data_IF_183417414903
#
_entry.id   IF_183417414903
#
_cell.length_a   1.000
_cell.length_b   1.000
_cell.length_c   1.000
_cell.angle_alpha   90.00
_cell.angle_beta   90.00
_cell.angle_gamma   90.00
#
_symmetry.space_group_name_H-M   'P 1'
#
loop_
_entity.id
_entity.type
_entity.pdbx_description
1 polymer ?
#
# COMPACT_ATOMS: atom_id res chain seq x y z
N UNK A 1 6.62 -1.09 -19.04
CA UNK A 1 5.65 -2.74 -19.09
C UNK A 1 4.79 -2.35 -18.87
N UNK A 2 3.32 -3.57 -20.05
CA UNK A 2 1.79 -3.10 -19.63
C UNK A 2 1.62 -4.06 -18.76
N UNK A 3 0.38 -3.78 -18.86
CA UNK A 3 -0.53 -4.43 -17.78
C UNK A 3 -0.44 -6.31 -17.33
N UNK A 4 -0.47 -6.86 -18.62
CA UNK A 4 -0.10 -8.33 -19.23
C UNK A 4 0.59 -8.63 -18.41
N UNK A 5 1.81 -8.08 -18.88
CA UNK A 5 2.97 -8.48 -18.57
C UNK A 5 3.34 -8.47 -17.04
N UNK A 6 3.30 -6.69 -16.27
CA UNK A 6 3.02 -7.28 -14.99
C UNK A 6 2.29 -7.83 -14.35
N UNK A 7 1.06 -7.99 -14.67
CA UNK A 7 0.14 -9.31 -13.81
C UNK A 7 0.62 -10.86 -14.11
N UNK A 8 1.25 -11.22 -15.37
CA UNK A 8 1.99 -12.16 -15.53
C UNK A 8 3.24 -12.46 -14.89
N UNK A 9 4.23 -11.64 -14.75
CA UNK A 9 5.35 -11.88 -14.22
C UNK A 9 5.09 -11.64 -12.44
N UNK A 10 4.01 -11.31 -12.49
CA UNK A 10 3.69 -11.12 -10.66
C UNK A 10 3.82 -13.01 -9.79
N UNK A 11 4.59 -12.65 -8.53
CA UNK A 11 5.12 -13.60 -7.96
C UNK A 11 3.95 -13.63 -6.48
N UNK A 12 3.61 -12.28 -5.87
CA UNK A 12 2.52 -12.44 -5.03
C UNK A 12 1.79 -11.25 -5.48
N UNK A 13 0.84 -11.16 -4.93
CA UNK A 13 -0.51 -10.15 -4.78
C UNK A 13 -1.55 -10.38 -3.50
N UNK A 14 -1.91 -8.94 -3.40
CA UNK A 14 -2.68 -9.22 -1.91
C UNK A 14 -3.56 -7.70 -1.59
N UNK A 15 -4.32 -8.02 -1.08
CA UNK A 15 -5.43 -6.88 -0.44
C UNK A 15 -4.73 -6.19 0.57
N UNK A 16 -4.27 -4.98 0.52
CA UNK A 16 -4.02 -3.95 1.29
C UNK A 16 -5.09 -2.90 1.59
N UNK A 17 -4.77 -1.94 2.66
CA UNK A 17 -5.58 -0.52 3.02
C UNK A 17 -6.61 -1.32 3.94
N UNK A 18 -7.76 -0.61 4.56
CA UNK A 18 -8.24 -0.55 5.43
C UNK A 18 -9.02 -1.82 5.43
N UNK A 19 -9.26 -2.08 4.67
CA UNK A 19 -10.24 -3.41 4.57
C UNK A 19 -9.08 -5.28 4.71
N UNK A 20 -8.11 -4.77 4.86
CA UNK A 20 -7.28 -5.99 5.05
C UNK A 20 -7.26 -5.78 6.74
N UNK A 21 -7.26 -4.53 7.27
CA UNK A 21 -7.19 -4.30 8.54
C UNK A 21 -8.26 -4.64 9.64
N UNK A 22 -9.45 -4.99 8.91
CA UNK A 22 -10.54 -4.70 9.48
C UNK A 22 -11.53 -3.50 10.18
N UNK A 23 -11.18 -2.58 9.36
CA UNK A 23 -10.89 -1.17 9.98
C UNK A 23 -12.52 -0.87 8.82
N UNK A 24 -13.14 -1.50 8.63
CA UNK A 24 -14.60 -0.99 7.64
C UNK A 24 -15.31 -0.31 8.66
N UNK A 25 -15.85 0.53 8.40
CA UNK A 25 -16.82 1.33 9.22
C UNK A 25 -18.19 1.17 8.88
N UNK A 26 -18.34 1.06 7.60
CA UNK A 26 -19.58 0.56 7.19
C UNK A 26 -19.60 -0.75 5.96
N UNK A 27 -20.89 -1.47 6.25
CA UNK A 27 -21.26 -2.87 5.52
C UNK A 27 -21.10 -2.37 3.95
N UNK A 28 -21.03 -1.19 3.74
CA UNK A 28 -20.36 -1.20 2.10
C UNK A 28 -19.38 -1.31 1.46
N UNK A 29 -19.36 -1.79 0.20
CA UNK A 29 -18.31 -1.77 -0.76
C UNK A 29 -17.55 -0.86 -0.83
N UNK A 30 -15.83 -1.03 -0.39
CA UNK A 30 -15.50 -0.02 -0.50
C UNK A 30 -14.52 -0.39 -1.72
N UNK A 31 -13.65 0.69 -2.14
CA UNK A 31 -12.83 0.49 -3.03
C UNK A 31 -11.89 -0.46 -2.66
N UNK A 32 -11.23 -1.28 -3.38
CA UNK A 32 -10.43 -2.90 -3.54
C UNK A 32 -8.49 -2.01 -3.63
N UNK A 33 -8.06 -1.70 -2.89
CA UNK A 33 -6.94 -1.56 -2.82
C UNK A 33 -6.27 -3.10 -2.91
N UNK A 34 -5.13 -3.21 -3.93
CA UNK A 34 -3.92 -4.19 -4.15
C UNK A 34 -2.81 -3.95 -4.42
N UNK A 35 -2.07 -4.66 -3.91
CA UNK A 35 -0.27 -4.69 -4.30
C UNK A 35 0.40 -5.75 -4.28
N UNK A 36 1.46 -5.61 -5.53
CA UNK A 36 1.50 -7.02 -5.96
C UNK A 36 3.16 -6.53 -6.35
N UNK A 37 4.03 -7.82 -6.36
CA UNK A 37 5.66 -7.95 -6.26
C UNK A 37 5.60 -8.75 -8.14
N UNK A 38 6.22 -8.18 -8.79
CA UNK A 38 6.60 -8.93 -9.78
C UNK A 38 8.05 -9.49 -10.30
N UNK A 39 8.61 -10.09 -10.71
CA UNK A 39 10.22 -10.50 -11.10
C UNK A 39 9.81 -10.21 -12.74
N UNK A 40 10.33 -8.14 -13.23
CA UNK A 40 10.51 -8.23 -14.14
C UNK A 40 11.24 -8.83 -15.50
N UNK A 41 10.35 -9.10 -16.72
CA UNK A 41 11.42 -9.81 -17.91
C UNK A 41 12.53 -8.73 -17.64
N UNK A 42 14.06 -9.65 -18.55
CA UNK A 42 15.40 -9.40 -18.39
C UNK A 42 15.42 -7.87 -19.34
N UNK A 43 14.71 -7.47 -20.05
CA UNK A 43 14.66 -6.53 -21.02
C UNK A 43 14.20 -5.70 -20.77
N UNK A 44 13.13 -5.17 -19.29
CA UNK A 44 12.75 -4.61 -18.73
C UNK A 44 14.34 -4.66 -17.19
N UNK A 45 14.34 -5.04 -17.09
CA UNK A 45 15.32 -5.31 -15.96
C UNK A 45 16.66 -4.81 -16.49
N UNK A 46 16.91 -4.75 -17.50
CA UNK A 46 18.64 -4.07 -17.67
C UNK A 46 18.08 -3.15 -19.06
N UNK A 47 17.28 -2.28 -19.19
CA UNK A 47 16.61 -1.39 -19.25
C UNK A 47 17.64 0.17 -19.15
N UNK A 48 18.93 0.47 -19.73
CA UNK A 48 19.78 1.49 -19.15
C UNK A 48 18.73 2.60 -19.01
N UNK A 49 18.06 3.39 -19.40
CA UNK A 49 17.52 4.69 -19.46
C UNK A 49 16.37 5.10 -18.54
N UNK A 50 15.43 3.67 -18.80
CA UNK A 50 14.03 3.88 -17.91
C UNK A 50 13.94 2.45 -16.80
N UNK A 51 14.69 1.69 -16.36
CA UNK A 51 14.41 0.73 -15.38
C UNK A 51 12.95 0.35 -14.82
N UNK A 52 12.17 -0.53 -15.20
CA UNK A 52 10.71 -1.09 -14.86
C UNK A 52 10.78 -0.61 -13.16
N UNK A 53 9.96 -0.18 -12.94
CA UNK A 53 9.95 0.32 -11.34
C UNK A 53 8.45 -0.11 -10.53
N UNK A 54 7.52 0.57 -11.41
CA UNK A 54 6.02 -0.27 -10.75
C UNK A 54 5.34 0.18 -11.67
N UNK A 55 4.59 -0.87 -12.00
CA UNK A 55 3.07 -0.32 -12.56
C UNK A 55 1.86 -0.28 -11.77
N UNK A 56 1.21 1.24 -12.37
CA UNK A 56 -0.44 1.70 -11.73
C UNK A 56 -1.31 1.31 -12.49
N UNK A 57 -2.54 0.59 -11.60
CA UNK A 57 -3.88 0.53 -12.74
C UNK A 57 -4.84 1.20 -11.11
N UNK A 58 -5.79 1.88 -11.79
CA UNK A 58 -6.60 2.57 -11.02
C UNK A 58 -8.36 2.65 -12.27
N UNK A 59 -9.22 1.75 -11.73
CA UNK A 59 -10.34 1.62 -12.44
C UNK A 59 -11.26 3.40 -12.50
N UNK A 60 -10.86 3.99 -11.12
CA UNK A 60 -11.54 5.51 -11.22
C UNK A 60 -10.81 6.49 -12.49
N UNK A 61 -9.52 6.25 -12.47
CA UNK A 61 -8.25 6.74 -13.67
C UNK A 61 -9.09 6.44 -15.59
N UNK A 62 -8.73 5.11 -15.24
CA UNK A 62 -9.18 4.67 -16.82
C UNK A 62 -10.76 5.25 -16.99
N UNK A 63 -11.79 5.22 -16.09
CA UNK A 63 -13.30 5.28 -16.13
C UNK A 63 -13.41 7.12 -16.27
N UNK A 64 -12.44 7.97 -15.71
CA UNK A 64 -12.65 9.70 -15.52
C UNK A 64 -11.41 9.71 -16.84
N UNK A 65 -10.66 9.36 -17.37
CA UNK A 65 -9.61 9.98 -18.06
C UNK A 65 -8.78 11.03 -17.45
N UNK A 66 -8.69 10.78 -16.04
CA UNK A 66 -7.55 11.61 -15.27
C UNK A 66 -7.21 10.69 -14.54
N UNK A 67 -5.93 10.64 -13.87
CA UNK A 67 -4.94 10.38 -12.48
C UNK A 67 -5.44 10.42 -11.34
N UNK A 68 -5.88 11.53 -10.95
CA UNK A 68 -6.43 12.63 -9.77
C UNK A 68 -7.74 11.72 -9.64
N UNK A 69 -8.53 11.02 -9.96
CA UNK A 69 -9.78 10.91 -10.05
C UNK A 69 -10.63 10.04 -8.58
N UNK A 70 -11.33 9.94 -7.88
CA UNK A 70 -11.45 9.50 -6.78
C UNK A 70 -11.95 8.36 -7.04
N UNK A 71 -11.38 7.58 -6.26
CA UNK A 71 -12.12 6.07 -6.14
C UNK A 71 -13.29 5.82 -5.42
N UNK A 72 -14.28 4.95 -5.94
CA UNK A 72 -15.68 5.14 -5.34
C UNK A 72 -15.60 3.63 -5.28
N UNK A 73 -16.91 3.20 -4.06
CA UNK A 73 -17.20 1.33 -3.89
C UNK A 73 -16.70 0.37 -4.86
N UNK A 74 -16.07 -0.45 -5.34
CA UNK A 74 -15.94 -1.11 -6.41
C UNK A 74 -14.96 -1.17 -7.03
N UNK A 75 -13.85 -0.19 -7.10
CA UNK A 75 -13.02 0.61 -8.16
C UNK A 75 -11.47 -0.29 -7.29
N UNK A 76 -10.96 -0.97 -8.32
CA UNK A 76 -9.97 -1.28 -8.13
C UNK A 76 -8.71 -0.02 -8.29
N UNK A 77 -7.84 0.02 -7.25
CA UNK A 77 -6.63 0.49 -7.11
C UNK A 77 -5.64 -0.65 -7.18
N UNK A 78 -4.73 -0.76 -8.00
CA UNK A 78 -3.65 -1.50 -7.95
C UNK A 78 -2.03 -0.97 -8.57
N UNK A 79 -1.13 -1.30 -7.53
CA UNK A 79 -0.03 -1.26 -7.92
C UNK A 79 0.73 -2.38 -7.59
N UNK A 80 1.36 -2.79 -8.41
CA UNK A 80 2.37 -3.78 -8.67
C UNK A 80 3.82 -3.57 -9.05
N UNK A 81 4.74 -3.53 -8.22
CA UNK A 81 6.24 -2.97 -7.71
C UNK A 81 7.00 -3.96 -8.09
N UNK A 82 8.11 -3.54 -9.00
CA UNK A 82 9.40 -4.94 -9.48
C UNK A 82 10.11 -5.00 -8.33
N UNK A 83 10.43 -6.39 -8.64
CA UNK A 83 10.81 -7.13 -6.61
C UNK A 83 12.25 -6.28 -6.64
N UNK A 84 13.00 -5.44 -7.38
CA UNK A 84 14.01 -4.63 -7.14
C UNK A 84 13.60 -2.78 -6.02
N UNK A 85 12.80 -2.50 -6.87
CA UNK A 85 12.20 -1.66 -6.21
C UNK A 85 11.29 -1.73 -4.88
N UNK A 86 10.75 -2.34 -4.77
CA UNK A 86 10.30 -3.15 -4.14
C UNK A 86 11.21 -3.53 -2.99
N UNK A 87 11.55 -4.43 -2.67
CA UNK A 87 13.34 -5.17 -1.97
C UNK A 87 13.91 -3.23 -1.48
N UNK A 88 14.53 -2.34 -2.10
CA UNK A 88 14.93 -1.20 -2.14
C UNK A 88 14.33 -0.50 -0.72
N UNK A 89 12.87 -0.23 -1.25
CA UNK A 89 11.35 0.40 -0.13
C UNK A 89 11.07 -0.20 1.04
N UNK A 90 11.48 -1.62 0.75
CA UNK A 90 10.91 -2.96 2.39
C UNK A 90 12.47 -2.72 3.42
N UNK A 91 13.44 -2.63 2.33
CA UNK A 91 14.75 -2.50 3.42
C UNK A 91 15.10 -1.01 4.44
N UNK A 92 14.02 0.17 3.34
CA UNK A 92 14.65 1.01 4.03
C UNK A 92 13.20 1.82 4.94
N UNK A 93 12.40 0.44 5.52
CA UNK A 93 11.37 0.49 6.34
C UNK A 93 10.23 1.03 6.06
N UNK A 94 9.85 1.11 4.74
CA UNK A 94 8.41 1.73 4.32
C UNK A 94 7.67 1.18 4.79
N UNK A 95 6.42 1.42 5.62
CA UNK A 95 5.65 0.78 6.38
C UNK A 95 4.48 0.23 5.35
N UNK A 96 4.20 1.12 4.37
CA UNK A 96 3.33 0.86 3.34
C UNK A 96 3.59 -0.32 1.99
N UNK A 97 4.89 -0.58 2.34
CA UNK A 97 5.34 -1.61 1.59
C UNK A 97 5.57 -2.57 1.95
N UNK A 98 5.48 -2.94 3.10
CA UNK A 98 6.15 -3.75 4.40
C UNK A 98 4.43 -4.65 4.26
N UNK A 99 3.52 -3.64 4.16
CA UNK A 99 1.94 -4.32 4.64
C UNK A 99 1.85 -5.95 3.43
N UNK A 100 2.47 -5.94 2.61
CA UNK A 100 2.21 -7.56 1.77
C UNK A 100 2.74 -8.51 2.29
N UNK A 101 3.68 -8.41 3.46
CA UNK A 101 4.95 -9.28 4.01
C UNK A 101 3.65 -9.90 4.86
N UNK A 102 2.97 -9.32 5.58
CA UNK A 102 1.56 -9.92 6.48
C UNK A 102 0.35 -9.44 6.12
N UNK A 103 0.24 -9.13 4.98
CA UNK A 103 -1.33 -9.66 3.92
C UNK A 103 -1.80 -11.37 4.75
N UNK A 104 -2.94 -11.87 5.40
CA UNK A 104 -3.07 -12.99 6.04
C UNK A 104 -3.34 -13.92 4.31
N UNK A 105 -3.28 -14.88 4.60
CA UNK A 105 -3.16 -15.63 3.16
C UNK A 105 -4.42 -16.09 2.37
N UNK A 106 -5.98 -15.75 3.35
CA UNK A 106 -7.50 -15.79 2.62
C UNK A 106 -7.46 -14.30 2.09
N UNK A 107 -6.75 -13.43 2.15
CA UNK A 107 -6.61 -12.39 1.78
C UNK A 107 -5.32 -11.75 0.52
N UNK A 108 -4.76 -13.07 -0.20
CA UNK A 108 -3.84 -13.06 -0.97
C UNK A 108 -4.97 -13.42 -2.33
N UNK A 109 -4.29 -12.72 -3.48
CA UNK A 109 -4.63 -12.44 -4.42
C UNK A 109 -4.56 -13.59 -5.38
N UNK A 110 -2.89 -13.47 -5.65
CA UNK A 110 -2.23 -14.53 -5.62
C UNK A 110 -0.72 -14.64 -5.48
N UNK A 111 0.04 -16.25 -4.86
CA UNK A 111 0.91 -16.10 -4.73
C UNK A 111 1.53 -17.47 -5.15
N UNK A 112 2.46 -17.17 -5.66
CA UNK A 112 3.62 -18.43 -6.04
C UNK A 112 5.24 -18.72 -5.44
N UNK A 113 5.77 -19.81 -5.61
CA UNK A 113 6.07 -20.57 -5.02
C UNK A 113 7.24 -19.25 -4.65
N UNK A 114 7.68 -18.10 -5.56
CA UNK A 114 9.11 -17.48 -5.22
C UNK A 114 8.34 -16.16 -4.28
N UNK A 115 6.93 -15.98 -4.35
CA UNK A 115 5.50 -15.15 -3.87
C UNK A 115 5.90 -15.73 -1.63
N UNK A 116 6.02 -17.17 -1.95
CA UNK A 116 6.00 -17.63 -1.09
C UNK A 116 7.36 -17.39 0.24
N UNK A 117 8.60 -17.92 -1.04
CA UNK A 117 9.49 -17.71 -0.20
C UNK A 117 9.79 -16.40 0.51
N UNK A 118 9.16 -15.39 -0.78
CA UNK A 118 9.52 -13.71 -0.37
C UNK A 118 9.09 -13.16 1.42
N UNK A 119 8.06 -14.26 1.29
CA UNK A 119 7.67 -13.73 2.59
C UNK A 119 8.21 -14.33 4.05
N UNK A 120 8.66 -15.64 3.25
CA UNK A 120 9.10 -16.41 4.52
C UNK A 120 10.40 -15.66 4.88
N UNK A 121 11.03 -14.51 4.37
CA UNK A 121 12.25 -13.48 4.12
C UNK A 121 12.01 -12.63 5.26
N UNK A 122 10.52 -12.51 5.63
CA UNK A 122 10.25 -11.48 6.50
C UNK A 122 10.71 -11.43 8.08
N UNK A 123 11.52 -11.87 8.92
CA UNK A 123 12.54 -11.93 9.88
C UNK A 123 13.82 -11.22 9.33
N UNK A 124 14.15 -11.45 7.96
CA UNK A 124 14.92 -10.76 7.46
C UNK A 124 15.30 -9.49 7.07
N UNK A 125 13.87 -9.28 6.70
CA UNK A 125 13.40 -8.17 6.08
C UNK A 125 13.25 -6.88 7.11
N UNK A 126 12.81 -6.94 7.99
CA UNK A 126 12.07 -6.78 9.62
C UNK A 126 13.26 -6.34 10.26
N UNK A 127 13.75 -5.20 10.17
CA UNK A 127 14.98 -4.96 11.19
C UNK A 127 14.29 -3.51 12.21
N UNK A 128 15.27 -3.31 13.21
CA UNK A 128 14.68 -2.55 14.61
C UNK A 128 14.88 -1.19 12.89
N UNK A 129 15.67 -0.53 12.32
CA UNK A 129 15.67 0.00 11.24
C UNK A 129 14.27 1.10 11.04
N UNK A 130 13.56 -0.09 10.75
CA UNK A 130 12.24 0.09 10.55
C UNK A 130 10.85 1.32 11.48
N UNK A 131 11.78 1.02 12.67
CA UNK A 131 11.28 1.97 13.93
C UNK A 131 11.25 3.53 13.68
N UNK A 132 12.13 3.32 12.88
CA UNK A 132 12.31 5.59 12.75
C UNK A 132 11.36 5.49 11.24
N UNK A 133 11.13 4.96 10.85
CA UNK A 133 10.32 5.16 9.20
C UNK A 133 8.89 5.49 9.73
N UNK A 134 8.72 4.40 10.62
CA UNK A 134 7.21 3.81 11.05
C UNK A 134 6.83 5.13 12.40
N UNK A 135 7.80 5.77 13.04
CA UNK A 135 7.49 7.09 13.98
C UNK A 135 7.22 8.09 12.94
N UNK A 136 7.91 8.23 11.93
CA UNK A 136 8.17 9.32 10.96
C UNK A 136 6.44 9.50 10.46
N UNK A 137 6.41 8.38 9.89
CA UNK A 137 4.85 8.54 9.08
C UNK A 137 3.73 8.87 9.51
N UNK A 138 4.25 8.04 11.60
CA UNK A 138 3.26 8.27 12.49
C UNK A 138 3.31 9.87 12.84
N UNK A 139 4.05 10.52 13.06
CA UNK A 139 4.05 11.53 12.84
C UNK A 139 3.31 12.71 11.88
N UNK A 140 4.15 11.91 10.88
CA UNK A 140 3.18 12.85 9.80
C UNK A 140 1.60 12.70 9.87
N UNK A 141 1.13 11.60 9.86
CA UNK A 141 -0.40 11.26 9.76
C UNK A 141 -1.32 12.11 11.35
N UNK A 142 -0.49 12.26 12.43
CA UNK A 142 -0.67 13.44 13.24
C UNK A 142 -0.57 14.79 13.43
N UNK A 143 0.19 15.59 12.35
CA UNK A 143 0.04 16.75 11.69
C UNK A 143 -0.53 16.76 11.11
N UNK A 144 -1.27 16.14 10.29
CA UNK A 144 -2.33 16.21 9.08
C UNK A 144 -3.77 16.28 10.23
N UNK A 145 -3.89 15.15 11.28
CA UNK A 145 -4.68 15.29 11.85
C UNK A 145 -4.63 16.78 12.74
N UNK A 146 -3.87 17.46 13.23
CA UNK A 146 -3.58 18.79 13.87
C UNK A 146 -3.75 19.46 13.22
N UNK A 147 -3.58 19.42 11.74
CA UNK A 147 -3.51 20.92 10.64
C UNK A 147 -2.39 21.38 10.69
N UNK A 148 -1.16 20.58 11.82
CA UNK A 148 0.08 21.51 11.48
C UNK A 148 0.68 21.37 10.03
N UNK A 149 0.37 20.23 9.72
CA UNK A 149 1.04 19.89 8.27
C UNK A 149 0.10 20.16 6.61
N UNK A 150 0.25 21.34 5.95
CA UNK A 150 -0.33 21.78 5.02
C UNK A 150 -1.85 21.76 4.85
N UNK A 151 -2.59 22.29 3.86
CA UNK A 151 -4.32 21.85 3.44
C UNK A 151 -4.57 21.12 4.27
N UNK A 152 -5.45 20.90 5.53
CA UNK A 152 -6.44 19.94 6.20
C UNK A 152 -7.50 19.52 4.62
N UNK A 153 -6.91 18.38 4.49
CA UNK A 153 -7.68 17.59 3.57
C UNK A 153 -8.59 16.71 4.13
N UNK A 154 -9.79 16.92 4.36
CA UNK A 154 -10.80 16.17 4.72
C UNK A 154 -11.65 15.03 3.76
N UNK A 155 -11.33 14.08 4.45
CA UNK A 155 -11.70 12.49 3.60
C UNK A 155 -13.17 12.55 3.82
N UNK A 156 -13.22 12.36 5.07
CA UNK A 156 -15.20 12.21 4.99
C UNK A 156 -15.26 13.22 6.28
N UNK A 157 -15.92 14.30 5.58
CA UNK A 157 -16.60 15.23 6.06
C UNK A 157 -17.91 15.27 7.25
N UNK A 158 -18.77 14.06 7.12
CA UNK A 158 -19.38 13.43 7.71
C UNK A 158 -18.89 12.73 9.10
N UNK A 159 -17.93 12.16 8.95
CA UNK A 159 -17.30 12.04 10.81
C UNK A 159 -16.56 12.94 11.10
N UNK A 160 -15.65 14.16 10.47
CA UNK A 160 -15.60 14.72 10.94
C UNK A 160 -16.71 16.14 11.68
N UNK A 161 -17.41 16.09 11.10
CA UNK A 161 -18.93 16.06 11.95
C UNK A 161 -19.23 15.81 12.96
N UNK A 162 -18.96 14.56 13.34
CA UNK A 162 -19.68 13.69 14.66
C UNK A 162 -18.63 13.59 15.21
N UNK A 163 -17.55 13.41 14.44
CA UNK A 163 -16.31 13.56 15.61
C UNK A 163 -15.48 14.51 16.22
N UNK A 164 -15.51 15.60 15.39
CA UNK A 164 -14.18 16.77 15.41
C UNK A 164 -13.08 16.56 14.88
N UNK A 165 -12.86 15.83 14.34
CA UNK A 165 -11.86 15.23 13.77
C UNK A 165 -11.74 14.26 12.20
N UNK A 166 -10.74 14.15 11.39
CA UNK A 166 -10.74 13.40 10.36
C UNK A 166 -10.29 11.89 10.84
N UNK A 167 -11.45 11.13 11.16
CA UNK A 167 -11.13 9.38 11.32
C UNK A 167 -10.16 8.71 10.82
N UNK A 168 -9.59 8.98 9.45
CA UNK A 168 -9.15 8.48 8.32
C UNK A 168 -7.55 9.02 8.99
N UNK A 169 -6.89 10.03 9.18
CA UNK A 169 -5.94 10.28 9.90
C UNK A 169 -5.42 9.54 11.34
N UNK A 170 -6.50 9.59 12.20
CA UNK A 170 -6.56 8.76 13.27
C UNK A 170 -6.52 7.87 13.45
N UNK A 171 -6.81 6.58 12.19
CA UNK A 171 -6.84 5.35 12.08
C UNK A 171 -5.24 5.01 11.43
N UNK A 172 -4.95 5.59 10.79
CA UNK A 172 -3.41 5.43 10.65
C UNK A 172 -2.45 5.40 11.28
N UNK A 173 -2.52 6.80 12.08
CA UNK A 173 -1.76 6.89 13.37
C UNK A 173 -1.46 6.17 14.36
N UNK A 174 -2.68 5.23 14.11
CA UNK A 174 -3.20 4.44 15.57
C UNK A 174 -2.03 3.00 14.83
N UNK A 175 -2.83 2.71 13.71
CA UNK A 175 -2.34 1.72 12.96
C UNK A 175 -0.83 1.74 12.94
N UNK A 176 -0.02 2.52 12.61
CA UNK A 176 1.51 2.80 12.63
C UNK A 176 1.54 2.84 13.80
N UNK A 177 1.31 3.29 14.85
CA UNK A 177 1.78 2.89 16.41
C UNK A 177 1.33 1.43 16.86
N UNK A 178 0.72 1.10 16.54
CA UNK A 178 0.84 -0.72 16.86
C UNK A 178 1.41 -1.42 16.03
N UNK A 179 1.85 -1.61 14.97
CA UNK A 179 2.60 -2.06 14.16
C UNK A 179 4.02 -1.99 14.44
N UNK A 180 4.46 -0.24 14.58
CA UNK A 180 5.72 -0.14 14.75
C UNK A 180 6.34 -0.81 16.62
N UNK A 181 5.33 -0.91 17.06
CA UNK A 181 5.57 -1.46 18.46
C UNK A 181 5.76 -3.10 18.38
N UNK A 182 5.04 -3.91 16.97
CA UNK A 182 5.21 -4.95 17.12
C UNK A 182 6.68 -5.66 16.24
N UNK A 183 6.91 -4.50 15.78
CA UNK A 183 8.46 -4.97 15.13
C UNK A 183 9.43 -4.52 16.03
#
# INVERSE_FOLDING_TARGET
MNRETAERCTIVRGLVGSTVHGLNVNDGIEDRDEMGICVEPLEEAMALWAPFEQFIYRTAAEREGRDDARSTAGDLDLTIYSLRKWTRLALKGNPTIMLLLFTPEDQLVYCDELGAELRALTPAIVSRRVQGPFLGYLQAQKQRLTGERGQKRIHRPELEEMYGFDTKYAMHMLRLGFQGVGC
#
